data_IF_718020324652
#
_entry.id   IF_718020324652
#
_cell.length_a   1.000
_cell.length_b   1.000
_cell.length_c   1.000
_cell.angle_alpha   90.00
_cell.angle_beta   90.00
_cell.angle_gamma   90.00
#
_symmetry.space_group_name_H-M   'P 1'
#
loop_
_entity.id
_entity.type
_entity.pdbx_description
1 polymer ?
#
# COMPACT_ATOMS: atom_id res chain seq x y z
N UNK A 1 -2.36 4.90 -18.49
CA UNK A 1 -2.57 5.42 -16.64
C UNK A 1 -0.96 4.71 -15.95
N UNK A 2 -0.77 5.84 -15.00
CA UNK A 2 0.35 5.62 -14.43
C UNK A 2 -0.25 4.51 -13.35
N UNK A 3 0.46 3.99 -13.15
CA UNK A 3 0.11 3.25 -11.55
C UNK A 3 0.46 3.46 -10.39
N UNK A 4 0.98 4.62 -10.58
CA UNK A 4 0.69 5.06 -9.07
C UNK A 4 -0.35 5.63 -8.73
N UNK A 5 -0.74 6.62 -9.83
CA UNK A 5 -1.95 7.28 -9.56
C UNK A 5 -3.60 6.27 -8.92
N UNK A 6 -3.22 4.71 -9.70
CA UNK A 6 -3.91 3.61 -9.57
C UNK A 6 -3.78 3.19 -7.60
N UNK A 7 -2.86 2.95 -7.45
CA UNK A 7 -2.46 2.41 -6.43
C UNK A 7 -2.51 3.52 -5.06
N UNK A 8 -2.15 4.79 -5.25
CA UNK A 8 -2.28 6.17 -4.40
C UNK A 8 -3.63 7.07 -4.15
N UNK A 9 -4.59 7.01 -5.57
CA UNK A 9 -5.55 7.61 -5.29
C UNK A 9 -6.65 6.60 -5.76
N UNK A 10 -6.41 6.27 -6.36
CA UNK A 10 -8.29 4.85 -6.75
C UNK A 10 -8.37 4.10 -5.90
N UNK A 11 -6.91 2.93 -5.21
CA UNK A 11 -7.25 1.85 -4.32
C UNK A 11 -7.27 2.65 -3.18
N UNK A 12 -7.36 4.05 -3.27
CA UNK A 12 -7.24 4.84 -1.71
C UNK A 12 -8.12 5.85 -1.36
N UNK A 13 -9.51 5.77 -1.71
CA UNK A 13 -9.95 6.52 -2.28
C UNK A 13 -11.24 6.45 -1.09
N UNK A 14 -11.31 8.21 -0.29
CA UNK A 14 -12.10 8.70 0.43
C UNK A 14 -13.60 9.45 -0.12
N UNK A 15 -13.92 9.31 -1.61
CA UNK A 15 -14.74 9.80 -1.59
C UNK A 15 -15.98 9.01 -1.51
N UNK A 16 -17.02 10.12 -1.24
CA UNK A 16 -18.54 8.92 -0.81
C UNK A 16 -19.56 9.49 -1.79
N UNK A 17 -20.73 8.44 -2.99
CA UNK A 17 -21.32 8.89 -3.70
C UNK A 17 -22.37 9.56 -3.47
N UNK A 18 -22.81 9.06 -2.49
CA UNK A 18 -24.16 9.28 -2.03
C UNK A 18 -24.43 10.34 -1.62
N UNK A 19 -23.45 10.92 -0.69
CA UNK A 19 -23.24 12.14 -0.28
C UNK A 19 -22.12 13.23 -1.05
N UNK A 20 -21.94 13.13 -2.03
CA UNK A 20 -21.23 13.97 -2.55
C UNK A 20 -19.79 14.51 -1.91
N UNK A 21 -19.66 13.24 -1.16
CA UNK A 21 -18.03 14.02 -0.10
C UNK A 21 -17.33 13.81 -0.40
N UNK A 22 -15.65 14.72 -0.90
CA UNK A 22 -14.69 13.55 -0.98
C UNK A 22 -13.99 13.89 0.93
N UNK A 23 -13.79 12.96 1.59
CA UNK A 23 -13.79 13.00 2.96
C UNK A 23 -12.16 13.47 2.98
N UNK A 24 -11.02 12.94 2.23
CA UNK A 24 -9.70 13.03 2.33
C UNK A 24 -9.52 14.68 1.49
N UNK A 25 -10.28 14.91 1.06
CA UNK A 25 -10.05 16.78 0.73
C UNK A 25 -10.49 17.15 2.17
N UNK A 26 -11.46 16.99 2.99
CA UNK A 26 -12.21 17.53 3.78
C UNK A 26 -10.90 17.75 5.48
N UNK A 27 -10.57 16.32 5.56
CA UNK A 27 -9.78 16.03 6.54
C UNK A 27 -8.66 16.80 6.39
N UNK A 28 -8.16 16.63 5.26
CA UNK A 28 -6.63 17.78 4.94
C UNK A 28 -6.70 19.43 5.01
N UNK A 29 -8.08 19.41 4.51
CA UNK A 29 -8.24 20.98 4.92
C UNK A 29 -8.69 21.42 6.45
N UNK A 30 -8.52 20.72 7.70
CA UNK A 30 -9.44 20.44 8.55
C UNK A 30 -10.84 21.13 8.49
N UNK A 31 -11.23 20.58 7.17
CA UNK A 31 -13.01 21.06 7.41
C UNK A 31 -13.61 19.44 7.81
N UNK A 32 -13.36 19.04 9.24
CA UNK A 32 -14.09 18.28 9.62
C UNK A 32 -14.85 18.11 11.00
N UNK A 33 -16.02 17.26 11.05
CA UNK A 33 -16.50 17.96 12.85
C UNK A 33 -16.28 16.52 13.19
N UNK A 34 -15.54 15.56 13.15
CA UNK A 34 -15.74 14.44 13.59
C UNK A 34 -14.25 13.98 13.82
N UNK A 35 -13.61 12.92 14.37
CA UNK A 35 -12.54 12.31 13.81
C UNK A 35 -13.11 11.21 12.81
N UNK A 36 -14.11 10.87 12.80
CA UNK A 36 -14.77 9.50 12.35
C UNK A 36 -15.76 9.84 11.60
N UNK A 37 -15.50 8.65 10.03
CA UNK A 37 -16.50 8.64 8.94
C UNK A 37 -16.73 7.67 8.98
N UNK A 38 -18.24 7.39 8.40
CA UNK A 38 -19.01 6.21 8.15
C UNK A 38 -17.65 5.48 7.27
N UNK A 39 -17.05 4.11 6.68
CA UNK A 39 -16.74 3.40 5.94
C UNK A 39 -17.39 2.41 5.14
N UNK A 40 -18.67 2.31 5.20
CA UNK A 40 -19.49 1.15 4.36
C UNK A 40 -19.50 1.51 3.10
N UNK A 41 -19.62 2.85 2.14
CA UNK A 41 -19.75 3.22 1.18
C UNK A 41 -18.54 3.69 0.62
N UNK A 42 -16.88 3.42 1.23
CA UNK A 42 -15.85 3.02 0.43
C UNK A 42 -15.62 2.23 -0.16
N UNK A 43 -14.55 2.21 -1.27
CA UNK A 43 -14.16 0.83 -1.84
C UNK A 43 -13.26 -0.13 -1.05
N UNK A 44 -12.75 0.61 -0.06
CA UNK A 44 -11.38 0.15 0.85
C UNK A 44 -12.08 0.31 2.45
N UNK A 45 -12.63 -0.74 2.94
CA UNK A 45 -13.34 -0.85 3.92
C UNK A 45 -12.46 -1.92 4.96
N UNK A 46 -13.10 -2.30 6.30
CA UNK A 46 -12.39 -2.91 7.64
C UNK A 46 -12.26 -4.63 6.91
N UNK A 47 -13.07 -4.61 6.21
CA UNK A 47 -13.22 -6.29 5.69
C UNK A 47 -11.90 -5.97 4.34
N UNK A 48 -11.51 -5.44 3.99
CA UNK A 48 -10.34 -5.62 2.63
C UNK A 48 -8.76 -5.57 3.40
N UNK A 49 -8.61 -7.22 2.69
CA UNK A 49 -7.20 -7.53 3.22
C UNK A 49 -6.36 -7.62 1.87
N UNK A 50 -6.12 -7.16 1.07
CA UNK A 50 -5.41 -6.30 -0.12
C UNK A 50 -6.02 -5.36 -1.12
N UNK A 51 -5.12 -5.21 -1.61
CA UNK A 51 -4.81 -4.30 -3.40
C UNK A 51 -3.87 -5.13 -4.48
N UNK A 52 -4.27 -5.35 -5.14
CA UNK A 52 -3.20 -6.26 -5.95
C UNK A 52 -3.96 -5.62 -7.45
N UNK A 53 -2.29 -4.76 -7.76
CA UNK A 53 -2.75 -4.18 -9.52
C UNK A 53 -1.63 -4.73 -10.60
N UNK A 54 -1.89 -5.30 -11.22
CA UNK A 54 -0.83 -6.18 -12.83
C UNK A 54 -0.85 -5.22 -14.06
N UNK A 55 0.19 -4.37 -13.97
CA UNK A 55 1.09 -3.89 -14.61
C UNK A 55 1.42 -4.84 -16.17
N UNK A 56 0.48 -4.50 -16.92
CA UNK A 56 1.24 -5.09 -18.14
C UNK A 56 1.97 -4.83 -18.64
N UNK A 57 2.76 -5.50 -19.97
CA UNK A 57 3.78 -4.79 -20.85
C UNK A 57 3.51 -4.19 -22.07
N UNK A 58 4.59 -3.84 -22.86
CA UNK A 58 4.67 -3.12 -24.02
C UNK A 58 4.56 -3.74 -24.95
N UNK A 59 4.11 -3.91 -26.55
CA UNK A 59 4.11 -4.71 -27.21
C UNK A 59 5.97 -4.34 -27.41
N UNK A 60 6.06 -6.07 -27.79
CA UNK A 60 7.68 -6.39 -28.18
C UNK A 60 8.37 -6.59 -26.87
N UNK A 61 7.84 -6.04 -25.99
CA UNK A 61 8.75 -6.68 -24.68
C UNK A 61 8.12 -7.87 -24.11
N UNK A 62 9.42 -8.44 -23.14
CA UNK A 62 8.87 -10.00 -22.70
C UNK A 62 7.80 -9.68 -21.84
N UNK A 63 7.17 -11.19 -21.85
CA UNK A 63 6.23 -11.30 -20.81
C UNK A 63 6.29 -11.75 -19.45
N UNK A 64 7.54 -12.16 -19.61
CA UNK A 64 8.10 -12.12 -18.19
C UNK A 64 8.12 -11.16 -17.32
N UNK A 65 8.06 -9.40 -17.98
CA UNK A 65 8.89 -8.00 -17.37
C UNK A 65 7.27 -7.63 -16.86
N UNK A 66 6.11 -8.58 -16.65
CA UNK A 66 4.71 -8.23 -15.69
C UNK A 66 5.17 -7.65 -14.50
N UNK A 67 4.83 -6.42 -13.59
CA UNK A 67 5.04 -6.23 -12.74
C UNK A 67 3.12 -6.36 -11.90
N UNK A 68 3.37 -7.23 -10.83
CA UNK A 68 2.31 -7.49 -9.81
C UNK A 68 2.69 -6.39 -8.78
N UNK A 69 1.83 -5.25 -8.31
CA UNK A 69 2.06 -4.24 -7.17
C UNK A 69 0.86 -4.97 -6.14
N UNK A 70 1.39 -5.33 -5.03
CA UNK A 70 1.07 -6.20 -4.02
C UNK A 70 0.83 -4.65 -2.57
N UNK A 71 -0.41 -4.72 -1.85
CA UNK A 71 -0.60 -4.24 -0.85
C UNK A 71 -1.47 -5.26 -0.20
N UNK A 72 -0.41 -5.40 0.85
CA UNK A 72 -0.72 -7.04 1.86
C UNK A 72 -1.65 -6.60 3.06
N UNK A 73 -2.44 -7.23 3.40
CA UNK A 73 -3.71 -6.60 4.72
C UNK A 73 -4.76 -5.09 4.47
N UNK A 74 -4.57 -4.08 5.08
CA UNK A 74 -5.36 -2.96 5.03
C UNK A 74 -4.59 -2.14 4.28
N UNK A 75 -5.52 -1.63 3.02
CA UNK A 75 -4.71 -0.78 2.17
C UNK A 75 -4.21 0.43 2.14
N UNK A 76 -5.06 1.72 2.72
CA UNK A 76 -4.86 2.50 3.79
C UNK A 76 -3.64 2.60 4.53
N UNK A 77 -3.36 0.80 5.19
CA UNK A 77 -1.99 1.47 6.02
C UNK A 77 -1.04 0.25 5.90
N UNK A 78 -0.83 -0.22 4.21
CA UNK A 78 0.19 -1.27 3.79
C UNK A 78 0.55 -0.36 2.33
N UNK A 79 2.01 -0.56 2.16
CA UNK A 79 3.21 0.18 1.45
C UNK A 79 2.98 -0.49 0.17
N UNK A 80 2.27 -0.69 -1.09
CA UNK A 80 2.98 -1.10 -2.33
C UNK A 80 4.29 -1.58 -2.40
N UNK A 81 3.95 -3.09 -2.70
CA UNK A 81 5.55 -3.59 -3.04
C UNK A 81 5.35 -4.09 -4.41
N UNK A 82 6.52 -3.98 -5.48
CA UNK A 82 6.43 -4.63 -7.15
C UNK A 82 6.70 -6.41 -6.40
N UNK A 83 6.43 -6.83 -7.71
CA UNK A 83 6.47 -8.13 -7.67
C UNK A 83 7.08 -8.61 -9.26
N UNK A 84 7.39 -9.55 -9.38
CA UNK A 84 7.86 -9.71 -11.62
C UNK A 84 8.09 -11.55 -11.48
N UNK A 85 6.83 -11.77 -12.43
CA UNK A 85 6.69 -13.35 -12.35
C UNK A 85 7.97 -13.64 -12.93
N UNK A 86 9.07 -13.15 -13.55
CA UNK A 86 10.22 -13.96 -13.51
C UNK A 86 11.15 -14.19 -12.21
N UNK A 87 10.49 -13.83 -11.01
CA UNK A 87 11.32 -14.05 -9.93
C UNK A 87 10.89 -15.33 -9.17
N UNK A 88 9.95 -16.17 -9.82
CA UNK A 88 9.11 -17.72 -9.32
C UNK A 88 9.36 -17.68 -8.29
N UNK A 89 9.20 -18.76 -6.94
CA UNK A 89 9.39 -18.82 -5.99
C UNK A 89 9.71 -17.62 -5.25
N UNK A 90 10.84 -17.03 -5.95
CA UNK A 90 11.37 -15.78 -4.76
C UNK A 90 10.21 -14.16 -5.09
N UNK A 91 9.59 -14.05 -3.63
CA UNK A 91 8.72 -13.09 -3.23
C UNK A 91 9.53 -12.35 -2.50
N UNK A 92 9.63 -11.35 -1.93
CA UNK A 92 10.03 -10.47 -0.60
C UNK A 92 9.70 -10.58 0.19
N UNK A 93 10.68 -10.86 1.51
CA UNK A 93 10.45 -11.07 2.43
C UNK A 93 9.35 -10.81 3.52
N UNK A 94 9.43 -9.36 3.24
CA UNK A 94 8.20 -8.80 4.11
C UNK A 94 6.33 -9.45 3.40
N UNK A 95 6.45 -9.96 1.83
CA UNK A 95 5.33 -10.54 2.03
C UNK A 95 5.06 -11.86 2.13
N UNK A 96 6.04 -13.03 2.41
CA UNK A 96 6.26 -13.93 2.90
C UNK A 96 5.84 -14.23 4.26
N UNK A 97 4.94 -15.32 4.50
CA UNK A 97 4.77 -15.83 5.74
C UNK A 97 5.83 -15.94 6.52
N UNK A 98 5.90 -15.47 7.84
CA UNK A 98 6.83 -15.70 9.12
C UNK A 98 6.03 -16.73 10.08
N UNK A 99 7.13 -17.66 10.23
CA UNK A 99 6.37 -18.45 11.48
C UNK A 99 6.35 -17.88 12.41
N UNK A 100 7.61 -17.30 12.74
CA UNK A 100 7.24 -16.02 14.34
C UNK A 100 6.16 -15.58 14.59
N UNK A 101 6.21 -14.70 13.54
CA UNK A 101 5.01 -13.46 13.85
C UNK A 101 3.53 -14.53 13.30
N UNK A 102 3.60 -15.44 12.71
CA UNK A 102 2.33 -16.10 12.00
C UNK A 102 1.86 -15.04 11.37
N UNK A 103 1.94 -14.59 10.69
CA UNK A 103 1.52 -13.70 9.76
C UNK A 103 3.16 -13.44 8.47
N UNK A 104 2.84 -12.36 7.84
CA UNK A 104 3.73 -11.93 6.81
C UNK A 104 4.23 -10.71 7.58
N UNK A 105 5.04 -10.31 7.30
CA UNK A 105 5.89 -8.85 8.25
C UNK A 105 5.09 -7.83 7.54
N UNK A 106 4.97 -7.42 6.36
CA UNK A 106 4.19 -6.23 5.92
C UNK A 106 2.74 -6.41 6.25
N UNK A 107 1.87 -7.54 6.07
CA UNK A 107 0.50 -7.83 6.87
C UNK A 107 0.54 -7.35 8.27
N UNK A 108 1.72 -7.83 9.42
CA UNK A 108 1.65 -7.71 10.63
C UNK A 108 1.71 -5.76 10.76
N UNK A 109 2.70 -5.42 10.24
CA UNK A 109 2.54 -3.58 10.52
C UNK A 109 1.44 -3.28 9.66
N UNK A 110 0.92 -3.10 9.02
CA UNK A 110 -0.39 -3.05 8.16
C UNK A 110 -1.70 -2.65 9.45
N UNK A 111 -1.49 -4.05 10.21
CA UNK A 111 -2.29 -4.73 10.97
C UNK A 111 -2.41 -3.71 12.35
N UNK A 112 -1.11 -3.35 12.62
CA UNK A 112 -0.84 -2.53 13.34
C UNK A 112 -1.47 -1.37 13.72
N UNK A 113 -1.17 -0.71 12.41
CA UNK A 113 -1.94 0.47 12.14
C UNK A 113 -3.39 0.58 12.32
N UNK A 114 -3.94 -0.17 11.42
CA UNK A 114 -5.19 -0.23 11.28
C UNK A 114 -5.69 -0.54 12.80
N UNK A 115 -5.67 -0.99 13.60
CA UNK A 115 -6.36 -1.30 14.82
C UNK A 115 -6.43 -0.11 15.42
N UNK A 116 -5.37 1.02 14.72
CA UNK A 116 -5.37 2.29 14.97
C UNK A 116 -6.52 3.76 14.13
N UNK A 117 -6.75 3.06 12.69
CA UNK A 117 -7.95 3.19 12.13
C UNK A 117 -9.30 2.83 12.50
N UNK A 118 -9.34 1.85 12.97
CA UNK A 118 -10.49 1.16 13.34
C UNK A 118 -10.72 0.77 14.78
N UNK A 119 -10.35 1.72 15.42
CA UNK A 119 -10.10 1.51 17.23
C UNK A 119 -11.49 1.01 17.87
N UNK A 120 -12.61 0.84 17.22
CA UNK A 120 -14.02 0.06 18.22
C UNK A 120 -13.94 -0.97 17.93
N UNK A 121 -13.68 -1.44 19.22
CA UNK A 121 -13.85 -3.11 19.58
C UNK A 121 -15.02 -3.67 19.31
N UNK A 122 -16.78 -3.48 19.65
CA UNK A 122 -17.73 -3.22 19.79
C UNK A 122 -18.31 -3.65 18.57
N UNK A 123 -19.45 -4.23 18.50
CA UNK A 123 -20.08 -5.20 17.44
C UNK A 123 -20.06 -4.27 15.98
N UNK A 124 -20.45 -3.23 15.68
CA UNK A 124 -20.52 -2.36 14.60
C UNK A 124 -19.15 -1.51 14.38
N UNK A 125 -18.34 -1.45 15.70
CA UNK A 125 -17.02 -0.54 15.46
C UNK A 125 -16.11 -0.73 14.00
N UNK A 126 -16.54 -1.32 13.17
CA UNK A 126 -15.87 -1.71 11.80
C UNK A 126 -16.05 -0.78 11.05
N UNK A 127 -17.58 -0.44 10.98
CA UNK A 127 -18.20 0.54 10.38
C UNK A 127 -17.74 2.28 10.38
N UNK A 128 -16.43 2.53 11.66
CA UNK A 128 -16.48 3.53 12.10
C UNK A 128 -14.84 3.63 11.58
N UNK A 129 -14.76 4.73 10.52
CA UNK A 129 -13.00 4.70 10.21
C UNK A 129 -12.69 5.92 11.17
N UNK A 130 -11.46 6.33 11.88
CA UNK A 130 -11.16 6.97 12.44
C UNK A 130 -10.00 7.69 11.05
N UNK A 131 -10.57 8.64 10.28
CA UNK A 131 -9.66 8.82 9.78
C UNK A 131 -8.82 10.13 9.90
N UNK A 132 -9.02 10.87 10.88
CA UNK A 132 -7.47 11.39 11.17
C UNK A 132 -6.47 10.53 11.75
N UNK A 133 -6.36 9.71 11.98
CA UNK A 133 -5.15 8.65 11.71
C UNK A 133 -4.49 8.15 10.27
N UNK A 134 -5.49 8.38 9.35
CA UNK A 134 -4.80 8.52 8.40
C UNK A 134 -4.73 10.00 7.25
N UNK A 135 -5.66 10.47 7.42
CA UNK A 135 -4.98 11.64 6.76
C UNK A 135 -5.60 13.32 7.92
N UNK A 136 -4.74 14.00 7.90
CA UNK A 136 -4.86 15.26 8.46
C UNK A 136 -4.30 15.95 8.06
N UNK A 137 -4.46 17.72 8.99
CA UNK A 137 -3.70 18.89 8.44
C UNK A 137 -2.34 19.23 8.14
N UNK A 138 -1.53 18.56 9.58
CA UNK A 138 -0.23 18.38 9.80
C UNK A 138 0.67 17.41 8.96
N UNK A 139 -0.38 16.76 8.02
CA UNK A 139 0.67 15.82 6.96
C UNK A 139 1.15 14.71 7.70
N UNK A 140 0.50 13.98 8.98
CA UNK A 140 1.08 13.09 9.21
C UNK A 140 0.90 12.13 9.53
N UNK A 141 -0.22 12.07 9.19
CA UNK A 141 -1.70 10.70 9.09
C UNK A 141 -0.71 9.67 8.32
N UNK A 142 -1.21 8.30 8.65
CA UNK A 142 -0.36 6.50 8.52
C UNK A 142 -0.86 6.78 6.62
N UNK A 143 -1.69 7.30 6.42
CA UNK A 143 -1.61 7.28 4.24
C UNK A 143 -0.76 8.09 3.95
N UNK A 144 -0.58 9.62 4.33
CA UNK A 144 -0.16 10.10 3.84
C UNK A 144 1.75 10.13 3.84
N UNK A 145 2.18 9.37 5.55
CA UNK A 145 3.41 8.74 5.33
C UNK A 145 3.85 7.54 4.35
N UNK A 146 3.02 7.21 4.46
CA UNK A 146 3.05 5.94 3.47
C UNK A 146 3.17 6.24 1.60
N UNK A 147 2.52 7.22 1.20
CA UNK A 147 2.65 7.67 0.43
C UNK A 147 3.85 8.55 -0.42
N UNK A 148 4.13 9.36 0.68
CA UNK A 148 5.30 9.88 0.48
C UNK A 148 6.76 9.15 0.49
N UNK A 149 6.62 8.12 1.53
CA UNK A 149 7.71 7.20 1.22
C UNK A 149 7.86 6.08 0.07
N UNK A 150 6.15 5.53 -0.34
CA UNK A 150 6.24 5.11 -1.98
C UNK A 150 6.91 5.72 -3.13
N UNK A 151 6.85 7.22 -3.08
CA UNK A 151 7.43 7.66 -4.31
C UNK A 151 8.89 7.21 -4.33
N UNK A 152 9.34 6.67 -3.45
CA UNK A 152 11.51 6.06 -3.63
C UNK A 152 11.13 5.10 -3.79
N UNK A 153 9.90 3.93 -3.62
CA UNK A 153 9.83 2.51 -4.14
C UNK A 153 9.81 2.45 -6.02
N UNK A 154 8.91 3.47 -6.27
CA UNK A 154 7.94 4.09 -7.20
C UNK A 154 9.62 4.55 -8.22
N UNK A 155 10.24 5.05 -7.82
CA UNK A 155 11.56 5.64 -8.65
C UNK A 155 12.36 4.87 -8.70
N UNK A 156 13.15 4.05 -7.17
CA UNK A 156 13.86 2.67 -7.40
C UNK A 156 13.09 1.61 -8.44
N UNK A 157 11.83 1.33 -8.86
CA UNK A 157 11.41 0.26 -9.90
C UNK A 157 11.26 1.22 -10.99
N UNK A 158 10.85 1.78 -11.06
CA UNK A 158 11.02 2.32 -12.33
C UNK A 158 12.31 2.82 -13.29
N UNK A 159 13.89 2.90 -12.37
CA UNK A 159 14.61 2.68 -12.66
C UNK A 159 15.62 1.34 -12.50
N UNK A 160 14.95 0.43 -12.22
CA UNK A 160 15.12 -1.37 -12.61
C UNK A 160 14.25 -1.41 -14.06
N UNK A 161 13.01 -1.44 -14.17
CA UNK A 161 12.33 -1.57 -15.14
C UNK A 161 13.06 -0.54 -16.21
N UNK A 162 13.37 0.52 -16.06
CA UNK A 162 14.07 1.01 -17.51
C UNK A 162 15.12 0.26 -18.13
N UNK A 163 16.13 -0.68 -17.23
CA UNK A 163 16.85 -1.38 -17.37
C UNK A 163 16.39 -2.86 -18.03
N UNK A 164 15.73 -3.31 -17.19
CA UNK A 164 15.39 -4.75 -17.15
C UNK A 164 14.15 -4.92 -18.58
N UNK A 165 13.25 -3.85 -18.97
CA UNK A 165 12.84 -4.11 -20.33
C UNK A 165 13.66 -4.07 -21.35
N UNK A 166 14.89 -3.79 -21.85
CA UNK A 166 15.96 -3.50 -22.45
C UNK A 166 16.54 -5.43 -22.53
N UNK A 167 16.80 -5.70 -21.53
CA UNK A 167 17.71 -6.63 -21.26
C UNK A 167 17.36 -7.52 -19.58
N UNK A 168 16.71 -8.93 -19.85
CA UNK A 168 15.75 -9.39 -18.76
C UNK A 168 17.14 -9.16 -17.75
N UNK A 169 16.73 -9.39 -16.42
CA UNK A 169 17.54 -9.44 -15.38
C UNK A 169 17.89 -10.86 -15.07
N UNK A 170 18.79 -11.07 -14.38
CA UNK A 170 19.31 -12.73 -13.85
C UNK A 170 18.11 -12.33 -12.36
N UNK A 171 17.85 -13.67 -11.64
CA UNK A 171 17.11 -13.94 -10.82
C UNK A 171 17.90 -13.01 -9.64
N UNK A 172 18.65 -13.38 -9.03
CA UNK A 172 20.19 -12.46 -8.67
C UNK A 172 19.21 -11.33 -8.93
N UNK A 173 19.33 -10.70 -9.88
CA UNK A 173 19.11 -8.79 -9.74
C UNK A 173 18.08 -8.50 -8.87
N UNK A 174 16.59 -9.77 -9.30
CA UNK A 174 15.49 -9.60 -9.03
C UNK A 174 15.80 -10.01 -7.52
N UNK A 175 16.10 -10.73 -6.84
CA UNK A 175 16.51 -10.97 -5.58
C UNK A 175 16.87 -9.64 -4.63
N UNK A 176 18.44 -9.48 -5.14
CA UNK A 176 18.64 -8.24 -4.47
C UNK A 176 17.95 -6.91 -4.48
N UNK A 177 17.33 -6.73 -5.63
CA UNK A 177 16.40 -5.27 -5.28
C UNK A 177 15.44 -5.90 -4.67
N UNK A 178 14.64 -7.11 -4.52
CA UNK A 178 13.71 -7.34 -3.02
C UNK A 178 14.59 -6.88 -1.66
N UNK A 179 15.82 -7.60 -1.52
CA UNK A 179 16.27 -7.69 -0.40
C UNK A 179 16.95 -5.94 0.55
N UNK A 180 16.51 -5.12 -0.93
CA UNK A 180 16.71 -3.68 -0.64
C UNK A 180 15.51 -3.14 -0.17
N UNK A 181 14.11 -3.36 -0.63
CA UNK A 181 12.77 -2.94 -0.36
C UNK A 181 12.41 -3.73 1.23
N UNK A 182 13.18 -5.20 1.48
CA UNK A 182 12.55 -5.56 2.60
C UNK A 182 13.25 -4.18 3.73
N UNK A 183 14.76 -4.49 3.70
CA UNK A 183 15.12 -3.49 4.46
C UNK A 183 14.37 -2.22 4.53
N UNK A 184 13.80 -0.97 3.30
CA UNK A 184 13.41 -0.45 3.49
C UNK A 184 12.52 -0.17 4.13
N UNK A 185 11.71 -1.30 3.25
CA UNK A 185 10.17 -1.13 4.43
C UNK A 185 9.98 -1.37 5.78
N UNK A 186 10.56 -2.47 6.14
CA UNK A 186 10.85 -3.05 7.99
C UNK A 186 11.58 -1.22 8.41
N UNK A 187 12.60 -0.54 7.99
CA UNK A 187 12.57 0.35 8.51
C UNK A 187 11.98 1.59 8.57
N UNK A 188 10.62 1.47 7.50
CA UNK A 188 9.93 2.43 7.55
C UNK A 188 9.26 2.23 8.41
N UNK A 189 8.08 0.77 8.71
CA UNK A 189 7.39 0.71 10.21
C UNK A 189 8.29 0.80 11.07
N UNK A 190 9.55 0.68 11.46
CA UNK A 190 9.87 0.62 13.04
C UNK A 190 10.76 1.90 13.33
N UNK A 191 11.28 2.95 12.47
CA UNK A 191 11.77 4.17 13.12
C UNK A 191 10.96 4.88 14.02
N UNK A 192 9.54 4.29 14.60
CA UNK A 192 8.92 5.27 15.73
C UNK A 192 8.25 4.02 16.41
N UNK A 193 9.15 3.61 17.18
CA UNK A 193 8.60 3.00 18.25
C UNK A 193 9.34 3.47 19.79
#
# INVERSE_FOLDING_TARGET
MDYGIVLQDFSRCFYHPVFDVDYRKNYEAGKFTSDFISADDLLTRSGTASTILIQGIRKGESPDMNTVWVQVGYPETSVSVPLWVRGGENIPLVLKYDTTLKNSPLNHYAMQWKKEVFPIGRSDGYHYLKMTKLVNPQKTGYLQRIENFEKGIFALTDEKLAAWRKALPKSSEIENFYQLLNKKIDDFYTVEK
#
